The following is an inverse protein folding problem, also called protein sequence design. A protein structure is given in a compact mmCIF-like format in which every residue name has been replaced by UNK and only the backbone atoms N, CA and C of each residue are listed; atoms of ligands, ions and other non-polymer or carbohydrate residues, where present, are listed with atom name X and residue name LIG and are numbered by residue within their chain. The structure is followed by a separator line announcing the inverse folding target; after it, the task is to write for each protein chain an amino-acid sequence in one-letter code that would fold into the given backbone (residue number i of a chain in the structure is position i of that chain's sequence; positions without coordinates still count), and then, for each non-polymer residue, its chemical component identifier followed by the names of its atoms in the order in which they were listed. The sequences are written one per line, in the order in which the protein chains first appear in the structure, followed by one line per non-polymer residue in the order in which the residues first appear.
data_IF_726070980603
#
_entry.id   IF_726070980603
#
_cell.length_a   1.000
_cell.length_b   1.000
_cell.length_c   1.000
_cell.angle_alpha   90.00
_cell.angle_beta   90.00
_cell.angle_gamma   90.00
#
_symmetry.space_group_name_H-M   'P 1'
#
loop_
_entity.id
_entity.type
_entity.pdbx_description
1 polymer ?
#
# COMPACT_ATOMS: atom_id res chain seq x y z
N UNK A 1 -80.95 2.11 219.35
CA UNK A 1 -80.52 0.84 219.21
C UNK A 1 -79.48 0.71 218.00
N UNK A 2 -78.30 0.54 217.75
CA UNK A 2 -77.51 -0.24 217.24
C UNK A 2 -76.97 0.39 215.63
N UNK A 3 -76.09 1.31 215.36
CA UNK A 3 -75.09 1.36 214.03
C UNK A 3 -75.88 2.54 213.32
N UNK A 4 -76.74 2.91 213.59
CA UNK A 4 -76.56 4.63 212.75
C UNK A 4 -76.97 5.69 213.44
N UNK A 5 -76.25 6.28 214.26
CA UNK A 5 -76.21 7.52 214.83
C UNK A 5 -74.69 8.50 214.70
N UNK A 6 -73.88 8.15 213.87
CA UNK A 6 -72.23 8.34 213.55
C UNK A 6 -72.19 8.74 211.76
N UNK A 7 -73.06 8.33 211.01
CA UNK A 7 -73.08 8.63 209.72
C UNK A 7 -73.95 9.93 209.10
N UNK A 8 -74.32 10.29 210.15
CA UNK A 8 -75.22 11.64 209.41
C UNK A 8 -74.54 12.69 210.03
N UNK A 9 -73.64 12.65 210.66
CA UNK A 9 -72.39 14.26 211.08
C UNK A 9 -71.50 14.14 210.00
N UNK A 10 -70.88 13.50 209.51
CA UNK A 10 -69.67 12.95 208.73
C UNK A 10 -70.18 13.05 207.06
N UNK A 11 -70.55 14.00 206.19
CA UNK A 11 -70.65 13.78 204.95
C UNK A 11 -69.04 13.07 203.95
N UNK A 12 -68.60 11.82 204.36
CA UNK A 12 -67.24 11.17 204.04
C UNK A 12 -67.02 11.05 202.24
N UNK A 13 -68.57 10.67 202.36
CA UNK A 13 -68.76 10.19 200.70
C UNK A 13 -68.54 11.63 199.90
N UNK A 14 -68.58 13.02 199.80
CA UNK A 14 -68.23 14.02 199.62
C UNK A 14 -66.91 14.25 199.35
N UNK A 15 -66.52 14.11 200.54
CA UNK A 15 -64.90 14.64 200.53
C UNK A 15 -64.09 13.39 199.94
N UNK A 16 -64.01 12.22 199.73
CA UNK A 16 -63.47 11.32 198.66
C UNK A 16 -63.54 11.56 197.47
N UNK A 17 -65.01 12.26 196.93
CA UNK A 17 -65.11 12.42 195.81
C UNK A 17 -64.47 13.50 195.00
N UNK A 18 -64.03 14.82 196.18
CA UNK A 18 -63.66 15.93 196.12
C UNK A 18 -62.14 15.66 195.86
N UNK A 19 -61.73 14.58 196.52
CA UNK A 19 -59.76 14.36 196.37
C UNK A 19 -59.52 13.52 194.80
N UNK A 20 -60.49 13.09 194.56
CA UNK A 20 -60.45 12.18 193.07
C UNK A 20 -60.58 12.66 192.24
N UNK A 21 -61.43 14.70 192.38
CA UNK A 21 -61.09 14.83 191.38
C UNK A 21 -60.18 16.24 191.21
N UNK A 22 -59.23 16.08 192.17
CA UNK A 22 -57.83 17.07 192.34
C UNK A 22 -56.43 16.54 192.02
N UNK A 23 -56.61 15.16 191.85
CA UNK A 23 -55.55 14.08 191.65
C UNK A 23 -55.28 14.07 190.17
N UNK A 24 -56.38 14.65 189.35
CA UNK A 24 -55.99 14.66 187.97
C UNK A 24 -55.28 15.69 187.38
N UNK A 25 -55.81 17.05 187.77
CA UNK A 25 -55.54 18.28 187.54
C UNK A 25 -54.02 18.58 188.07
N UNK A 26 -53.53 17.95 188.95
CA UNK A 26 -52.02 17.81 189.44
C UNK A 26 -51.18 17.07 188.82
N UNK A 27 -51.44 16.04 188.00
CA UNK A 27 -50.80 14.96 187.29
C UNK A 27 -50.38 15.79 185.90
N UNK A 28 -51.63 16.40 185.57
CA UNK A 28 -51.57 17.20 184.26
C UNK A 28 -50.80 18.53 184.20
N UNK A 29 -50.52 18.88 185.61
CA UNK A 29 -49.66 20.38 185.71
C UNK A 29 -48.36 19.77 185.91
N UNK A 30 -47.58 18.43 186.79
CA UNK A 30 -46.38 18.27 186.59
C UNK A 30 -45.88 17.31 185.01
N UNK A 31 -46.82 16.75 184.50
CA UNK A 31 -46.23 16.75 182.78
C UNK A 31 -45.92 17.50 182.12
N UNK A 32 -47.28 18.71 182.15
CA UNK A 32 -47.10 19.79 181.37
C UNK A 32 -45.36 20.32 181.98
N UNK A 33 -44.99 20.70 183.40
CA UNK A 33 -43.40 21.09 184.08
C UNK A 33 -42.41 20.30 183.31
N UNK A 34 -42.95 19.18 183.05
CA UNK A 34 -41.71 17.90 182.61
C UNK A 34 -41.34 18.30 181.01
N UNK A 35 -42.50 18.80 180.58
CA UNK A 35 -42.53 18.82 178.93
C UNK A 35 -42.04 20.49 178.84
N UNK A 36 -42.26 20.46 179.51
CA UNK A 36 -41.84 22.34 179.56
C UNK A 36 -40.51 22.65 179.68
N UNK A 37 -40.32 21.44 180.62
CA UNK A 37 -38.80 21.58 180.86
C UNK A 37 -37.81 20.92 180.05
N UNK A 38 -38.50 20.02 179.28
CA UNK A 38 -37.50 19.34 178.23
C UNK A 38 -37.44 20.23 176.85
N UNK A 39 -38.90 21.19 176.37
CA UNK A 39 -38.84 22.21 175.65
C UNK A 39 -37.84 23.41 175.71
N UNK A 40 -37.45 23.87 177.28
CA UNK A 40 -36.50 24.83 177.74
C UNK A 40 -35.16 24.58 177.31
N UNK A 41 -34.65 22.88 177.63
CA UNK A 41 -33.26 22.24 177.35
C UNK A 41 -33.57 22.45 176.02
N UNK A 42 -34.01 22.02 175.12
CA UNK A 42 -34.01 22.06 173.31
C UNK A 42 -34.17 23.86 172.77
N UNK A 43 -35.03 24.77 173.87
CA UNK A 43 -34.68 25.76 173.13
C UNK A 43 -33.48 26.70 173.74
N UNK A 44 -32.52 25.96 175.17
CA UNK A 44 -31.24 26.24 175.62
C UNK A 44 -29.90 26.29 174.64
N UNK A 45 -30.45 24.88 174.52
CA UNK A 45 -29.41 24.24 172.83
C UNK A 45 -29.50 24.94 171.83
N UNK A 46 -30.40 24.96 171.38
CA UNK A 46 -30.60 25.91 169.85
C UNK A 46 -30.16 27.48 169.82
N UNK A 47 -30.41 27.96 171.41
CA UNK A 47 -29.13 29.12 171.77
C UNK A 47 -28.01 29.69 172.08
N UNK A 48 -27.96 28.38 172.70
CA UNK A 48 -25.99 27.88 172.89
C UNK A 48 -25.73 27.38 171.18
N UNK A 49 -26.18 26.91 170.70
CA UNK A 49 -26.23 26.98 168.84
C UNK A 49 -26.04 27.83 167.99
N UNK A 50 -26.28 28.85 168.66
CA UNK A 50 -26.51 30.04 167.53
C UNK A 50 -25.66 31.10 167.39
N UNK A 51 -24.57 31.65 168.27
CA UNK A 51 -23.40 31.96 168.20
C UNK A 51 -22.48 31.22 167.02
N UNK A 52 -21.84 30.00 166.91
CA UNK A 52 -21.42 29.36 166.35
C UNK A 52 -22.18 28.87 164.78
N UNK A 53 -23.18 29.02 164.71
CA UNK A 53 -24.11 29.35 163.16
C UNK A 53 -24.01 30.93 162.61
N UNK A 54 -24.33 31.82 163.77
CA UNK A 54 -23.97 33.63 163.08
C UNK A 54 -22.43 33.50 163.02
N UNK A 55 -21.44 33.05 163.45
CA UNK A 55 -20.02 33.45 162.84
C UNK A 55 -20.04 32.57 161.36
N UNK A 56 -20.19 30.96 161.64
CA UNK A 56 -20.43 29.73 160.37
C UNK A 56 -20.51 30.48 159.23
N UNK A 57 -22.04 31.40 159.29
CA UNK A 57 -22.46 32.61 157.93
C UNK A 57 -21.85 33.75 158.05
N UNK A 58 -21.23 34.13 158.40
CA UNK A 58 -20.53 35.67 158.57
C UNK A 58 -19.22 34.83 157.78
N UNK A 59 -18.28 33.94 158.21
CA UNK A 59 -17.53 33.22 157.55
C UNK A 59 -17.72 32.88 155.97
N UNK A 60 -19.11 32.11 155.94
CA UNK A 60 -19.25 31.06 154.49
C UNK A 60 -19.65 32.64 153.46
N UNK A 61 -20.39 33.45 154.19
CA UNK A 61 -20.56 35.14 153.15
C UNK A 61 -19.39 35.66 152.68
N UNK A 62 -18.69 35.89 153.85
CA UNK A 62 -17.02 36.60 153.36
C UNK A 62 -16.55 35.79 152.41
N UNK A 63 -16.43 34.51 152.70
CA UNK A 63 -15.90 33.34 151.27
C UNK A 63 -16.49 33.93 150.00
N UNK A 64 -18.34 33.86 149.88
CA UNK A 64 -18.60 33.85 149.30
C UNK A 64 -18.27 35.38 148.55
N UNK A 65 -18.39 36.36 148.80
CA UNK A 65 -17.95 37.31 148.91
C UNK A 65 -16.86 38.02 148.04
N UNK A 66 -15.74 36.93 148.40
CA UNK A 66 -14.60 37.25 147.79
C UNK A 66 -13.95 35.81 146.73
N UNK A 67 -14.92 35.02 146.80
CA UNK A 67 -15.25 34.46 145.17
C UNK A 67 -15.80 35.04 144.47
N UNK A 68 -16.91 35.72 144.63
CA UNK A 68 -17.40 36.51 143.92
C UNK A 68 -16.52 37.89 143.39
N UNK A 69 -15.39 37.92 144.28
CA UNK A 69 -14.61 39.49 143.38
C UNK A 69 -13.24 38.59 142.76
N UNK A 70 -13.06 37.44 143.32
CA UNK A 70 -11.81 36.74 142.28
C UNK A 70 -12.67 36.54 141.11
N UNK A 71 -13.85 35.57 140.85
CA UNK A 71 -14.51 35.28 140.01
C UNK A 71 -14.82 37.17 138.89
N UNK A 72 -15.15 37.60 139.35
CA UNK A 72 -15.10 38.93 138.30
C UNK A 72 -13.82 39.63 138.04
N UNK A 73 -13.12 39.44 138.53
CA UNK A 73 -11.77 39.90 137.83
C UNK A 73 -10.92 38.86 137.42
N UNK A 74 -11.37 37.28 137.58
CA UNK A 74 -10.91 36.59 136.11
C UNK A 74 -11.93 36.51 135.23
N UNK A 75 -12.64 36.89 134.86
CA UNK A 75 -13.76 36.95 134.06
C UNK A 75 -13.31 38.04 133.38
N UNK A 76 -13.60 39.42 133.90
CA UNK A 76 -12.55 40.68 133.05
C UNK A 76 -11.19 40.25 132.22
N UNK A 77 -10.21 39.33 133.43
CA UNK A 77 -8.83 39.44 133.02
C UNK A 77 -9.04 38.70 131.74
N UNK A 78 -9.86 37.54 131.81
CA UNK A 78 -10.40 36.76 130.66
C UNK A 78 -10.89 37.36 129.17
N UNK A 79 -11.80 38.24 129.58
CA UNK A 79 -12.69 39.43 128.42
C UNK A 79 -11.33 40.17 128.06
N UNK A 80 -10.34 40.62 128.60
CA UNK A 80 -9.08 41.07 128.01
C UNK A 80 -8.18 40.55 126.92
N UNK A 81 -7.87 39.06 127.78
CA UNK A 81 -6.93 38.21 127.07
C UNK A 81 -7.37 37.95 125.43
N UNK A 82 -8.90 37.45 125.77
CA UNK A 82 -10.02 37.56 124.81
C UNK A 82 -9.73 38.43 123.48
N UNK A 83 -10.00 39.76 124.05
CA UNK A 83 -9.80 41.14 123.12
C UNK A 83 -8.75 40.85 122.08
N UNK A 84 -7.26 40.79 123.12
CA UNK A 84 -5.98 40.41 122.27
C UNK A 84 -5.62 39.80 121.87
N UNK A 85 -6.34 38.32 122.12
CA UNK A 85 -6.40 37.31 121.20
C UNK A 85 -7.16 37.80 119.88
N UNK A 86 -7.80 38.07 119.35
CA UNK A 86 -8.97 38.30 118.47
C UNK A 86 -8.01 39.42 117.58
N UNK A 87 -7.16 40.37 118.26
CA UNK A 87 -6.33 41.66 117.70
C UNK A 87 -5.10 41.25 117.03
N UNK A 88 -4.21 40.07 117.75
CA UNK A 88 -3.67 39.13 117.10
C UNK A 88 -3.68 38.27 116.18
N UNK A 89 -4.85 38.09 116.29
CA UNK A 89 -5.39 36.82 115.66
C UNK A 89 -5.74 37.81 113.60
N UNK A 90 -6.78 38.81 114.25
CA UNK A 90 -6.87 40.22 112.98
C UNK A 90 -5.59 40.33 112.60
N UNK A 91 -4.43 40.85 113.16
CA UNK A 91 -2.87 41.16 112.60
C UNK A 91 -2.54 39.85 112.29
N UNK A 92 -2.70 38.19 112.13
CA UNK A 92 -2.20 37.31 111.67
C UNK A 92 -3.16 37.01 110.66
N UNK A 93 -3.67 37.36 110.31
CA UNK A 93 -4.59 36.94 109.25
C UNK A 93 -4.13 38.44 108.02
N UNK A 94 -4.26 39.34 108.50
CA UNK A 94 -3.91 40.38 107.89
C UNK A 94 -2.07 40.32 107.29
N UNK A 95 -1.25 40.00 108.07
CA UNK A 95 -0.02 39.33 107.73
C UNK A 95 0.42 37.71 106.45
N UNK A 96 -0.79 37.42 106.84
CA UNK A 96 -0.96 36.48 105.47
C UNK A 96 -1.42 37.23 104.53
N UNK A 97 -2.46 37.34 104.44
CA UNK A 97 -3.01 38.15 103.27
C UNK A 97 -2.34 39.20 102.36
N UNK A 98 -1.24 40.25 103.03
CA UNK A 98 0.00 40.94 102.57
C UNK A 98 0.97 39.54 101.74
N UNK A 99 1.23 38.97 102.77
CA UNK A 99 2.45 37.65 102.16
C UNK A 99 1.81 37.11 100.85
N UNK A 100 0.25 36.85 101.33
CA UNK A 100 -0.21 36.07 100.04
C UNK A 100 -0.16 36.93 98.61
N UNK A 101 -0.29 38.74 98.93
CA UNK A 101 -0.20 39.29 97.55
C UNK A 101 0.69 39.97 97.51
N UNK A 102 2.12 39.78 98.18
CA UNK A 102 3.47 40.20 98.00
C UNK A 102 3.93 38.50 96.95
N UNK A 103 3.84 37.27 97.27
CA UNK A 103 3.96 36.48 96.54
C UNK A 103 3.51 36.67 95.16
N UNK A 104 2.38 37.03 94.96
CA UNK A 104 1.27 36.82 93.95
C UNK A 104 1.89 38.34 92.42
N UNK A 105 2.78 39.45 93.63
CA UNK A 105 3.06 40.14 92.85
C UNK A 105 4.55 39.84 92.16
N UNK A 106 5.20 39.19 93.07
CA UNK A 106 6.79 39.13 92.69
C UNK A 106 6.48 37.59 91.54
N UNK A 107 5.60 36.53 91.95
CA UNK A 107 5.41 35.78 90.73
C UNK A 107 5.29 36.73 89.22
N UNK A 108 4.38 37.45 89.54
CA UNK A 108 3.92 38.64 88.35
C UNK A 108 4.80 39.16 87.82
N UNK A 109 5.68 39.95 88.52
CA UNK A 109 6.94 40.23 88.30
C UNK A 109 8.30 39.14 87.35
N UNK A 110 8.19 38.15 87.80
CA UNK A 110 9.20 37.29 87.15
C UNK A 110 8.34 36.65 85.88
N UNK A 111 7.20 36.49 85.72
CA UNK A 111 6.58 36.16 84.52
C UNK A 111 6.62 37.35 83.40
N UNK A 112 6.10 38.20 84.05
CA UNK A 112 6.63 39.71 83.21
C UNK A 112 8.07 39.71 82.83
N UNK A 113 8.94 39.43 83.40
CA UNK A 113 10.30 40.20 83.20
C UNK A 113 10.69 38.95 81.96
N UNK A 114 10.47 37.77 82.15
CA UNK A 114 10.76 36.52 81.31
C UNK A 114 9.86 36.84 79.82
N UNK A 115 8.87 37.70 79.80
CA UNK A 115 7.96 37.74 79.09
C UNK A 115 8.53 38.71 78.13
N UNK A 116 9.10 39.87 78.82
CA UNK A 116 9.67 41.39 77.85
C UNK A 116 11.45 40.49 77.53
N UNK A 117 11.91 39.69 78.31
CA UNK A 117 13.56 39.25 77.97
C UNK A 117 13.09 38.81 76.25
N UNK A 118 12.10 37.37 76.22
CA UNK A 118 11.78 36.98 74.95
C UNK A 118 10.95 37.73 73.83
N UNK A 119 10.42 39.17 74.33
CA UNK A 119 10.21 40.07 72.85
C UNK A 119 11.54 40.81 72.86
N UNK A 120 12.15 41.13 73.48
CA UNK A 120 13.52 41.97 73.64
C UNK A 120 14.66 41.18 72.62
N UNK A 121 14.30 39.77 73.04
CA UNK A 121 15.22 38.74 72.12
C UNK A 121 14.73 38.50 70.15
N UNK A 122 13.49 38.49 70.35
CA UNK A 122 12.44 38.40 69.32
C UNK A 122 12.39 39.61 68.55
N UNK A 123 12.69 40.68 68.91
CA UNK A 123 12.95 42.19 68.18
C UNK A 123 14.51 42.25 67.65
N UNK A 124 15.36 41.48 68.55
CA UNK A 124 17.08 41.77 68.06
C UNK A 124 17.38 40.61 66.67
N UNK A 125 16.36 39.24 67.01
CA UNK A 125 16.20 38.22 65.78
C UNK A 125 15.65 38.94 64.43
N UNK A 126 14.23 39.56 65.07
CA UNK A 126 13.87 40.56 63.38
C UNK A 126 14.53 41.43 63.05
N UNK A 127 15.45 42.68 63.68
CA UNK A 127 16.22 43.17 63.28
C UNK A 127 17.32 42.89 62.81
N UNK A 128 18.03 42.16 63.07
CA UNK A 128 19.08 41.12 62.20
C UNK A 128 18.19 40.56 61.18
N UNK A 129 17.70 39.76 60.62
CA UNK A 129 16.96 39.56 59.96
C UNK A 129 16.39 40.27 58.85
N UNK A 130 16.16 41.79 58.97
CA UNK A 130 15.70 42.68 58.16
C UNK A 130 16.92 43.41 57.80
N UNK A 131 17.96 43.14 58.61
CA UNK A 131 19.01 44.15 57.86
C UNK A 131 20.39 43.04 57.36
N UNK A 132 19.99 41.70 57.46
CA UNK A 132 20.53 40.92 56.28
C UNK A 132 19.84 40.80 55.01
N UNK A 133 18.21 40.94 55.18
CA UNK A 133 17.33 40.86 53.72
C UNK A 133 18.02 42.50 53.02
N UNK A 134 17.81 43.94 53.64
CA UNK A 134 18.55 44.80 53.58
C UNK A 134 19.76 45.03 52.65
N UNK A 135 20.75 44.08 53.55
CA UNK A 135 21.89 44.33 52.95
C UNK A 135 22.21 43.50 51.50
N UNK A 136 21.41 42.32 51.56
CA UNK A 136 21.36 41.47 50.20
C UNK A 136 20.36 41.83 49.44
N UNK A 137 19.50 42.96 49.50
CA UNK A 137 18.40 43.05 48.52
C UNK A 137 18.86 43.93 47.50
N UNK A 138 20.37 44.62 47.08
CA UNK A 138 21.15 45.01 46.16
C UNK A 138 21.39 43.69 45.22
N UNK A 139 21.84 42.70 45.71
CA UNK A 139 22.69 41.60 45.16
C UNK A 139 21.41 40.82 44.50
N UNK A 140 20.32 40.73 45.18
CA UNK A 140 19.05 39.92 45.09
C UNK A 140 18.37 40.45 43.81
N UNK A 141 18.63 41.94 43.71
CA UNK A 141 17.97 42.60 42.17
C UNK A 141 18.79 42.50 41.47
N UNK A 142 20.13 42.81 41.42
CA UNK A 142 21.27 42.17 40.31
C UNK A 142 21.15 40.70 40.13
N UNK A 143 20.91 40.39 40.96
CA UNK A 143 20.49 38.63 39.98
C UNK A 143 19.53 38.69 39.13
N UNK A 144 18.48 39.04 39.92
CA UNK A 144 17.09 38.96 38.71
C UNK A 144 17.02 40.29 37.29
N UNK A 145 17.87 41.26 37.64
CA UNK A 145 18.43 42.00 36.15
C UNK A 145 19.33 40.82 35.19
N UNK A 146 20.44 40.56 36.09
CA UNK A 146 21.22 39.41 35.10
C UNK A 146 20.14 38.23 34.53
N UNK A 147 19.35 37.42 35.14
CA UNK A 147 18.55 36.71 34.71
C UNK A 147 17.73 36.97 33.51
N UNK A 148 17.29 37.98 33.88
CA UNK A 148 16.25 39.10 32.83
C UNK A 148 16.92 39.24 31.65
N UNK A 149 17.94 39.56 31.63
CA UNK A 149 19.48 39.76 30.72
C UNK A 149 19.63 38.32 29.79
N UNK A 150 19.66 37.26 30.31
CA UNK A 150 20.07 36.53 30.36
C UNK A 150 18.92 35.20 29.36
N UNK A 151 17.90 35.83 30.03
CA UNK A 151 16.60 35.06 28.75
C UNK A 151 16.42 35.72 27.66
N UNK A 152 16.58 37.28 27.64
CA UNK A 152 17.03 38.32 26.32
C UNK A 152 17.74 37.87 25.40
N UNK A 153 18.86 37.25 26.07
CA UNK A 153 20.69 36.89 25.13
C UNK A 153 20.19 35.60 24.31
N UNK A 154 19.80 34.54 25.14
CA UNK A 154 19.09 33.52 24.96
C UNK A 154 17.85 33.26 23.89
N UNK A 155 16.63 34.30 23.88
CA UNK A 155 16.02 34.67 23.01
C UNK A 155 16.42 35.09 21.84
N UNK A 156 17.28 36.02 21.55
CA UNK A 156 18.12 36.44 21.02
C UNK A 156 18.95 35.73 19.96
N UNK A 157 19.88 34.72 20.72
CA UNK A 157 20.74 33.58 19.89
C UNK A 157 19.51 32.43 19.45
N UNK A 158 18.24 32.18 19.65
CA UNK A 158 17.37 31.35 19.08
C UNK A 158 16.94 31.24 17.59
N UNK A 159 16.53 33.41 18.06
CA UNK A 159 16.25 33.74 16.43
C UNK A 159 17.11 33.47 15.89
N UNK A 160 18.55 34.03 16.32
CA UNK A 160 19.49 34.16 14.90
C UNK A 160 19.56 32.96 14.45
N UNK A 161 20.16 31.43 15.12
CA UNK A 161 19.74 30.27 14.86
C UNK A 161 18.85 29.66 13.78
N UNK A 162 17.50 30.16 14.60
CA UNK A 162 16.59 30.17 13.28
C UNK A 162 16.71 30.76 11.83
N UNK A 163 16.94 32.06 11.65
CA UNK A 163 17.63 32.88 10.75
C UNK A 163 18.86 31.98 9.91
N UNK A 164 19.92 31.66 10.32
CA UNK A 164 20.73 30.83 10.01
C UNK A 164 20.27 29.60 8.90
N UNK A 165 19.10 28.81 9.66
CA UNK A 165 19.18 27.91 9.18
C UNK A 165 17.99 28.00 8.26
N UNK A 166 17.64 29.14 7.85
CA UNK A 166 16.39 29.76 7.16
C UNK A 166 17.14 29.95 6.00
N UNK A 167 18.66 30.81 5.93
CA UNK A 167 19.18 31.50 4.96
C UNK A 167 19.92 30.16 4.81
N UNK A 168 20.76 29.08 5.64
CA UNK A 168 21.04 27.80 4.64
C UNK A 168 20.21 27.01 4.12
N UNK A 169 18.64 26.82 4.66
CA UNK A 169 17.86 26.23 3.53
C UNK A 169 17.87 27.13 1.95
N UNK A 170 17.29 28.24 2.31
CA UNK A 170 17.72 29.13 0.68
C UNK A 170 18.86 29.14 -0.38
N UNK A 171 19.67 29.12 0.62
CA UNK A 171 21.11 28.91 -0.11
C UNK A 171 21.11 27.87 -0.41
N UNK A 172 20.93 26.58 -0.13
CA UNK A 172 20.43 24.97 -0.83
C UNK A 172 19.86 24.57 -2.19
N UNK A 173 18.28 25.61 -1.85
CA UNK A 173 17.53 25.36 -2.81
C UNK A 173 18.20 26.41 -4.01
N UNK A 174 18.37 27.67 -4.00
CA UNK A 174 19.27 28.28 -5.00
C UNK A 174 20.18 27.50 -5.62
N UNK A 175 21.16 26.87 -4.97
CA UNK A 175 22.41 25.56 -5.42
C UNK A 175 21.30 24.96 -6.50
N UNK A 176 20.71 24.37 -6.13
CA UNK A 176 19.51 23.36 -6.66
C UNK A 176 18.89 23.86 -7.84
N UNK A 177 18.33 24.52 -7.59
CA UNK A 177 17.75 25.60 -9.01
C UNK A 177 18.85 25.94 -10.23
N UNK A 178 19.90 26.71 -9.50
CA UNK A 178 20.99 26.83 -11.02
C UNK A 178 21.78 25.55 -11.12
N UNK A 179 21.55 24.26 -10.54
CA UNK A 179 21.72 22.92 -11.46
C UNK A 179 21.20 22.89 -12.08
N UNK A 180 19.81 23.31 -11.85
CA UNK A 180 18.59 22.51 -12.78
C UNK A 180 18.48 23.34 -14.13
N UNK A 181 18.69 24.85 -13.96
CA UNK A 181 18.92 25.83 -14.74
C UNK A 181 20.23 25.65 -15.77
N UNK A 182 21.55 24.97 -15.24
CA UNK A 182 22.41 24.73 -16.08
C UNK A 182 22.19 23.27 -16.88
N UNK A 183 21.39 22.33 -16.37
CA UNK A 183 21.16 20.86 -16.91
C UNK A 183 20.21 21.54 -18.29
N UNK A 184 19.26 22.36 -18.27
CA UNK A 184 18.27 22.75 -18.78
C UNK A 184 18.54 23.75 -20.07
N UNK A 185 19.26 24.41 -19.67
CA UNK A 185 20.84 25.39 -20.41
C UNK A 185 21.02 24.18 -21.86
N UNK A 186 21.95 23.23 -20.71
CA UNK A 186 22.70 21.97 -21.38
C UNK A 186 22.14 21.49 -22.41
N UNK A 187 20.38 20.99 -22.23
CA UNK A 187 19.98 20.53 -23.11
C UNK A 187 18.99 21.10 -24.31
N UNK A 188 19.05 22.72 -23.54
CA UNK A 188 18.59 23.19 -24.82
C UNK A 188 19.40 23.49 -26.28
N UNK A 189 20.81 23.59 -25.76
CA UNK A 189 22.07 23.73 -26.47
C UNK A 189 22.28 22.97 -27.52
N UNK A 190 21.85 20.90 -27.05
CA UNK A 190 21.91 20.08 -27.37
C UNK A 190 21.05 20.13 -28.46
N UNK A 191 19.39 20.36 -28.05
CA UNK A 191 18.68 20.48 -28.83
C UNK A 191 18.53 21.29 -30.08
N UNK A 192 19.36 22.22 -29.92
CA UNK A 192 19.82 23.75 -30.77
C UNK A 192 20.44 22.97 -32.31
N UNK A 193 21.70 22.23 -31.44
CA UNK A 193 22.94 21.01 -31.81
C UNK A 193 22.36 20.14 -33.43
N UNK A 194 21.23 19.64 -32.93
CA UNK A 194 20.53 18.45 -33.53
C UNK A 194 19.45 19.20 -33.75
N UNK A 195 18.86 19.84 -34.33
CA UNK A 195 18.14 20.76 -35.03
C UNK A 195 19.11 21.07 -36.15
N UNK A 196 20.17 21.72 -35.88
CA UNK A 196 21.09 22.33 -36.95
C UNK A 196 21.70 21.05 -37.89
N UNK A 197 21.83 20.06 -37.24
CA UNK A 197 22.12 19.00 -37.94
C UNK A 197 20.99 18.35 -38.89
N UNK A 198 20.28 18.54 -38.70
CA UNK A 198 18.72 18.20 -39.16
C UNK A 198 18.56 19.42 -40.53
N UNK A 199 19.23 20.88 -40.12
CA UNK A 199 18.93 21.17 -41.55
C UNK A 199 20.13 21.16 -42.30
N UNK A 200 21.22 20.75 -42.02
CA UNK A 200 22.25 20.57 -42.64
C UNK A 200 21.85 19.20 -43.56
N UNK A 201 21.66 18.60 -42.97
CA UNK A 201 21.24 16.91 -43.79
C UNK A 201 19.82 16.95 -44.56
N UNK A 202 19.07 17.76 -43.88
CA UNK A 202 17.62 18.19 -45.41
C UNK A 202 18.51 17.71 -46.48
N UNK A 203 19.09 18.82 -46.92
CA UNK A 203 19.52 18.71 -48.61
C UNK A 203 20.40 17.96 -49.20
N UNK A 204 20.72 17.00 -48.23
CA UNK A 204 21.43 15.81 -48.68
C UNK A 204 20.04 14.47 -48.96
N UNK A 205 19.71 14.36 -47.72
CA UNK A 205 17.99 13.30 -48.19
C UNK A 205 17.22 13.77 -48.95
N UNK A 206 17.35 15.13 -49.56
CA UNK A 206 16.70 15.23 -50.61
C UNK A 206 17.26 15.16 -52.43
N UNK A 207 18.42 15.14 -51.84
CA UNK A 207 19.70 14.49 -53.26
C UNK A 207 19.44 13.13 -53.11
N UNK A 208 19.79 12.52 -51.97
CA UNK A 208 19.59 10.84 -52.05
C UNK A 208 17.81 10.86 -52.17
N UNK A 209 16.86 11.08 -52.44
CA UNK A 209 15.65 10.82 -52.48
C UNK A 209 15.72 11.17 -54.28
N UNK A 210 16.04 12.17 -54.72
CA UNK A 210 16.00 12.68 -56.07
C UNK A 210 16.67 11.38 -56.51
N UNK A 211 18.14 11.12 -56.04
CA UNK A 211 19.07 9.97 -56.76
C UNK A 211 18.34 8.08 -56.91
N UNK A 212 17.70 8.28 -55.37
CA UNK A 212 17.03 6.99 -55.49
C UNK A 212 16.09 6.83 -56.56
N UNK A 213 15.03 7.63 -57.23
CA UNK A 213 13.81 8.05 -57.81
C UNK A 213 14.71 7.82 -58.92
N UNK A 214 15.57 8.23 -59.41
CA UNK A 214 16.63 8.22 -61.28
C UNK A 214 17.13 6.81 -60.63
N UNK A 215 17.00 6.11 -59.96
CA UNK A 215 17.64 4.72 -59.73
C UNK A 215 16.58 3.69 -60.17
N UNK A 216 15.79 3.90 -59.54
CA UNK A 216 14.72 3.50 -59.78
C UNK A 216 13.72 3.41 -61.14
N UNK A 217 14.07 4.77 -61.91
CA UNK A 217 13.85 4.82 -62.94
C UNK A 217 14.87 3.96 -64.57
N UNK A 218 16.25 4.54 -64.19
CA UNK A 218 16.94 3.09 -64.78
C UNK A 218 16.81 2.00 -64.60
N UNK A 219 16.68 1.57 -63.87
CA UNK A 219 15.93 -0.39 -63.28
C UNK A 219 14.98 -0.36 -64.39
N UNK A 220 13.87 0.25 -64.15
CA UNK A 220 12.58 -0.08 -64.77
C UNK A 220 13.24 0.37 -66.84
N UNK A 221 14.17 0.76 -67.01
CA UNK A 221 14.69 1.10 -68.23
C UNK A 221 15.17 0.10 -68.59
N UNK A 222 16.40 -0.03 -67.73
CA UNK A 222 16.56 -2.01 -67.98
C UNK A 222 15.93 -2.84 -68.37
N UNK A 223 15.22 -2.73 -67.46
CA UNK A 223 14.20 -4.10 -67.41
C UNK A 223 13.41 -4.18 -68.92
N UNK A 224 12.47 -2.60 -69.41
CA UNK A 224 12.09 -2.87 -71.10
C UNK A 224 13.19 -3.18 -72.03
N UNK A 225 14.48 -2.56 -71.39
CA UNK A 225 15.34 -2.69 -72.78
C UNK A 225 15.65 -4.94 -72.85
N UNK A 226 15.78 -5.83 -71.91
CA UNK A 226 16.16 -6.74 -71.74
C UNK A 226 14.66 -7.69 -71.91
N UNK A 227 13.26 -6.99 -72.11
CA UNK A 227 12.16 -7.01 -72.60
C UNK A 227 12.38 -7.16 -74.37
N UNK A 228 12.88 -5.83 -74.64
CA UNK A 228 12.94 -6.04 -76.15
C UNK A 228 13.82 -6.83 -76.76
N UNK A 229 15.21 -7.23 -76.14
CA UNK A 229 16.28 -7.74 -76.28
C UNK A 229 15.41 -9.54 -76.50
N UNK A 230 15.27 -9.73 -75.06
CA UNK A 230 14.38 -11.05 -75.83
C UNK A 230 13.27 -11.12 -77.02
N UNK A 231 12.59 -10.40 -77.14
CA UNK A 231 11.36 -10.45 -78.44
C UNK A 231 12.17 -10.13 -79.76
N UNK A 232 13.20 -9.33 -79.79
CA UNK A 232 14.41 -9.56 -80.78
C UNK A 232 14.94 -10.83 -81.17
N UNK A 233 15.38 -11.85 -80.22
CA UNK A 233 15.82 -12.75 -79.65
C UNK A 233 15.00 -13.90 -80.20
N UNK A 234 13.91 -13.42 -79.96
CA UNK A 234 12.44 -15.53 -80.36
C UNK A 234 12.34 -14.34 -81.82
N UNK A 235 12.54 -13.04 -82.57
CA UNK A 235 12.03 -12.67 -83.84
C UNK A 235 13.21 -13.35 -84.73
N UNK A 236 14.08 -13.13 -84.40
CA UNK A 236 15.18 -13.28 -85.04
C UNK A 236 15.23 -15.16 -85.14
N UNK A 237 14.76 -15.96 -84.19
CA UNK A 237 15.26 -17.47 -84.09
C UNK A 237 14.01 -17.57 -84.81
N UNK A 238 12.63 -17.05 -84.72
CA UNK A 238 11.05 -16.76 -85.65
C UNK A 238 11.73 -17.08 -87.44
N UNK A 239 12.24 -15.58 -87.83
CA UNK A 239 12.95 -15.53 -88.62
C UNK A 239 14.09 -16.46 -89.99
N UNK A 240 15.29 -17.38 -88.53
CA UNK A 240 15.78 -18.14 -89.03
C UNK A 240 15.22 -19.56 -89.51
N UNK A 241 13.83 -19.62 -88.46
CA UNK A 241 13.24 -21.07 -88.60
C UNK A 241 12.34 -20.75 -90.19
N UNK A 242 12.07 -19.55 -90.48
CA UNK A 242 11.12 -19.60 -91.55
C UNK A 242 11.56 -19.38 -92.78
N UNK A 243 13.52 -19.18 -92.68
CA UNK A 243 14.34 -19.09 -93.78
C UNK A 243 14.55 -20.85 -93.93
N UNK A 244 14.82 -21.40 -93.15
CA UNK A 244 15.03 -22.67 -93.27
C UNK A 244 13.41 -23.92 -93.85
N UNK A 245 12.59 -23.08 -93.95
CA UNK A 245 11.41 -23.35 -94.50
C UNK A 245 11.60 -22.94 -95.62
N UNK A 246 11.65 -21.74 -95.91
CA UNK A 246 11.72 -21.38 -97.21
C UNK A 246 12.91 -21.77 -98.00
N UNK A 247 13.69 -22.46 -97.90
CA UNK A 247 15.07 -23.07 -98.28
C UNK A 247 14.39 -24.60 -98.60
N UNK A 248 13.78 -25.33 -97.88
CA UNK A 248 13.38 -26.92 -97.21
C UNK A 248 12.07 -26.67 -98.48
N UNK A 249 11.35 -25.29 -98.84
CA UNK A 249 10.37 -25.16 -99.55
C UNK A 249 10.88 -25.06 -101.50
N UNK A 250 11.93 -24.35 -101.21
CA UNK A 250 12.47 -24.34 -102.45
C UNK A 250 13.04 -25.82 -103.05
N UNK A 251 13.89 -26.85 -102.21
CA UNK A 251 14.48 -27.55 -102.23
C UNK A 251 13.06 -28.49 -102.73
N UNK A 252 12.46 -28.42 -102.40
CA UNK A 252 11.11 -29.50 -102.59
C UNK A 252 10.52 -29.04 -103.86
N UNK A 253 9.94 -27.67 -104.59
CA UNK A 253 9.62 -27.28 -105.80
C UNK A 253 10.86 -27.76 -106.52
N UNK A 254 12.09 -27.76 -106.86
CA UNK A 254 12.96 -28.16 -107.53
C UNK A 254 12.68 -28.96 -107.61
N UNK A 255 13.00 -30.44 -106.55
CA UNK A 255 12.78 -31.75 -106.82
C UNK A 255 11.24 -32.22 -107.52
N UNK A 256 10.29 -31.36 -107.41
CA UNK A 256 8.68 -31.15 -108.21
C UNK A 256 8.83 -31.19 -109.54
N UNK A 257 9.87 -30.22 -109.80
CA UNK A 257 10.19 -29.64 -111.09
C UNK A 257 10.71 -30.33 -111.80
N UNK A 258 11.86 -31.18 -111.32
CA UNK A 258 12.90 -32.92 -111.62
C UNK A 258 11.46 -33.86 -112.33
N UNK A 259 10.92 -34.32 -111.22
CA UNK A 259 10.28 -35.31 -111.51
C UNK A 259 9.00 -34.66 -112.50
N UNK A 260 8.58 -33.54 -112.72
CA UNK A 260 7.45 -33.14 -113.59
C UNK A 260 8.43 -33.28 -115.56
N UNK A 261 9.69 -32.72 -115.59
CA UNK A 261 9.92 -33.29 -116.46
C UNK A 261 10.53 -34.19 -116.79
N UNK A 262 11.07 -35.13 -115.79
CA UNK A 262 11.12 -36.45 -116.03
C UNK A 262 10.41 -37.42 -117.08
N UNK A 263 8.90 -37.25 -116.13
CA UNK A 263 7.75 -37.38 -116.79
C UNK A 263 7.27 -37.04 -117.89
N UNK A 264 7.60 -35.81 -118.35
CA UNK A 264 7.32 -35.51 -119.89
C UNK A 264 8.52 -35.85 -120.54
N UNK A 265 9.64 -36.28 -120.35
CA UNK A 265 10.41 -37.17 -120.88
C UNK A 265 10.19 -38.28 -121.44
N UNK A 266 9.90 -39.08 -120.14
CA UNK A 266 9.24 -40.71 -120.65
C UNK A 266 8.05 -40.29 -121.57
N UNK A 267 6.97 -39.58 -121.08
CA UNK A 267 5.97 -39.73 -121.88
C UNK A 267 6.15 -39.48 -123.51
N UNK A 268 6.73 -38.35 -123.62
CA UNK A 268 7.51 -38.49 -124.84
C UNK A 268 7.94 -39.38 -125.62
N UNK A 269 8.83 -39.61 -125.01
CA UNK A 269 9.51 -41.41 -125.60
C UNK A 269 8.43 -42.73 -125.81
N UNK A 270 7.45 -42.47 -125.18
CA UNK A 270 6.47 -43.83 -125.26
C UNK A 270 5.68 -43.21 -126.61
N UNK A 271 5.42 -42.29 -126.74
CA UNK A 271 4.57 -41.42 -127.97
C UNK A 271 5.34 -41.33 -129.20
N UNK A 272 6.42 -41.67 -129.44
CA UNK A 272 7.41 -41.83 -130.19
C UNK A 272 7.56 -43.30 -130.76
N UNK A 273 7.76 -44.09 -129.81
CA UNK A 273 8.09 -45.56 -129.84
C UNK A 273 6.72 -46.29 -130.25
N UNK A 274 5.60 -45.65 -129.97
CA UNK A 274 4.06 -46.16 -130.39
C UNK A 274 4.10 -45.54 -131.74
N UNK A 275 4.58 -44.10 -132.15
CA UNK A 275 4.22 -43.80 -134.19
C UNK A 275 5.13 -44.22 -134.75
N UNK A 276 6.50 -45.02 -134.25
CA UNK A 276 7.45 -45.83 -135.21
C UNK A 276 6.73 -46.91 -135.12
N UNK A 277 6.06 -47.89 -134.59
CA UNK A 277 5.89 -49.30 -134.60
C UNK A 277 4.75 -49.03 -135.25
N UNK A 278 3.57 -48.09 -135.31
CA UNK A 278 2.80 -48.06 -136.16
C UNK A 278 2.85 -47.91 -137.66
N UNK A 279 4.41 -47.22 -137.80
CA UNK A 279 4.93 -46.96 -139.34
C UNK A 279 5.02 -48.54 -139.95
N UNK A 280 5.92 -49.05 -138.92
CA UNK A 280 6.45 -50.10 -139.39
C UNK A 280 5.36 -51.54 -139.60
N UNK A 281 4.27 -51.57 -138.81
CA UNK A 281 3.39 -52.09 -139.31
C UNK A 281 2.56 -51.74 -140.97
N UNK A 282 2.53 -50.41 -140.74
CA UNK A 282 2.10 -50.19 -142.36
C UNK A 282 2.80 -50.30 -143.78
N UNK A 283 4.26 -50.42 -143.24
CA UNK A 283 4.83 -51.15 -144.12
C UNK A 283 5.19 -52.28 -144.53
N UNK A 284 5.04 -53.31 -143.30
CA UNK A 284 4.49 -54.61 -143.57
C UNK A 284 3.25 -55.21 -144.49
N UNK A 285 2.56 -54.44 -144.23
CA UNK A 285 1.32 -54.54 -145.10
C UNK A 285 1.41 -54.11 -146.46
N UNK A 286 1.89 -53.23 -146.81
CA UNK A 286 2.48 -52.54 -148.28
C UNK A 286 3.37 -53.66 -148.79
N UNK A 287 4.57 -54.00 -148.10
CA UNK A 287 5.16 -55.56 -148.86
C UNK A 287 4.66 -56.52 -148.99
N UNK A 288 3.43 -57.17 -147.93
CA UNK A 288 2.93 -58.20 -148.18
C UNK A 288 2.09 -58.40 -149.47
N UNK A 289 1.65 -57.50 -149.64
CA UNK A 289 0.71 -56.70 -150.62
C UNK A 289 1.37 -57.32 -152.14
N UNK A 290 2.71 -56.69 -152.06
CA UNK A 290 3.32 -56.68 -153.41
C UNK A 290 4.37 -57.71 -153.70
N UNK A 291 4.56 -58.61 -152.83
CA UNK A 291 4.91 -60.11 -152.58
C UNK A 291 3.78 -60.76 -153.40
N UNK A 292 2.77 -60.67 -153.10
CA UNK A 292 1.42 -61.80 -153.33
C UNK A 292 1.80 -61.46 -155.02
N UNK A 293 0.87 -60.51 -155.42
CA UNK A 293 1.16 -60.04 -156.77
C UNK A 293 2.28 -60.52 -157.54
N UNK A 294 3.37 -60.35 -157.39
CA UNK A 294 4.26 -60.55 -158.06
C UNK A 294 4.70 -62.06 -157.62
N UNK A 295 4.04 -62.98 -156.89
CA UNK A 295 3.76 -64.48 -157.09
C UNK A 295 2.95 -64.78 -158.05
N UNK A 296 2.18 -64.42 -158.15
CA UNK A 296 0.61 -64.49 -158.87
C UNK A 296 1.03 -64.44 -160.48
N UNK A 297 2.35 -63.09 -160.86
CA UNK A 297 2.69 -63.10 -161.91
C UNK A 297 3.88 -63.94 -162.68
N UNK A 298 4.34 -64.77 -161.44
CA UNK A 298 5.60 -65.76 -161.97
C UNK A 298 4.95 -66.93 -162.20
N UNK A 299 3.87 -67.11 -161.61
CA UNK A 299 3.06 -68.58 -161.73
C UNK A 299 2.63 -68.85 -162.73
N UNK A 300 1.84 -67.69 -163.37
CA UNK A 300 1.54 -67.53 -165.09
C UNK A 300 2.13 -67.81 -166.00
N UNK A 301 3.38 -67.20 -165.75
CA UNK A 301 4.90 -67.35 -167.14
C UNK A 301 5.59 -68.45 -166.82
N UNK A 302 5.46 -69.21 -165.99
CA UNK A 302 6.03 -70.39 -165.78
C UNK A 302 5.39 -71.84 -166.43
N UNK A 303 3.75 -71.68 -166.38
CA UNK A 303 3.08 -72.84 -166.67
C UNK A 303 2.78 -72.93 -168.65
N UNK A 304 3.70 -72.14 -168.93
CA UNK A 304 2.61 -72.56 -170.84
C UNK A 304 3.81 -72.84 -171.82
N UNK A 305 4.00 -73.51 -172.82
CA UNK A 305 4.83 -74.19 -173.76
C UNK A 305 4.87 -72.89 -174.88
N UNK A 306 3.82 -72.07 -175.45
CA UNK A 306 4.01 -71.16 -175.96
C UNK A 306 3.50 -69.84 -175.68
N UNK A 307 4.11 -68.99 -174.41
CA UNK A 307 3.50 -68.03 -173.49
C UNK A 307 3.36 -66.54 -174.39
N UNK A 308 2.27 -65.65 -174.69
CA UNK A 308 2.38 -64.33 -174.96
C UNK A 308 2.73 -63.65 -173.96
N UNK A 309 3.25 -62.27 -174.40
CA UNK A 309 3.89 -61.36 -173.81
C UNK A 309 2.74 -60.62 -173.39
N UNK A 310 2.28 -60.81 -171.84
CA UNK A 310 1.01 -59.77 -171.45
C UNK A 310 0.74 -58.36 -171.84
N UNK A 311 1.65 -57.76 -171.92
CA UNK A 311 1.65 -56.37 -172.76
C UNK A 311 1.38 -56.41 -174.30
N UNK A 312 1.95 -57.78 -175.11
CA UNK A 312 1.84 -57.05 -176.15
C UNK A 312 1.58 -58.28 -177.19
N UNK A 313 0.82 -59.07 -176.54
CA UNK A 313 0.29 -60.57 -177.00
C UNK A 313 0.83 -61.24 -178.41
N UNK A 314 2.08 -60.82 -178.46
CA UNK A 314 3.11 -61.41 -179.64
C UNK A 314 3.97 -62.75 -179.04
N UNK A 315 4.08 -63.89 -179.77
CA UNK A 315 4.51 -65.29 -178.89
C UNK A 315 5.89 -64.75 -178.41
N UNK A 316 6.29 -64.73 -176.95
CA UNK A 316 7.28 -64.54 -176.74
C UNK A 316 8.55 -65.77 -177.09
N UNK A 317 9.97 -65.34 -177.62
CA UNK A 317 11.22 -65.79 -177.95
C UNK A 317 11.49 -66.69 -175.97
N UNK A 318 11.99 -68.00 -176.21
CA UNK A 318 12.32 -68.22 -174.89
C UNK A 318 13.48 -67.81 -173.79
N UNK A 319 14.09 -66.70 -174.80
CA UNK A 319 15.48 -65.91 -173.94
C UNK A 319 14.21 -64.59 -173.21
N UNK A 320 13.75 -63.88 -173.32
CA UNK A 320 12.60 -63.29 -173.31
C UNK A 320 11.84 -63.82 -171.98
N UNK A 321 11.29 -64.77 -172.24
CA UNK A 321 10.58 -65.45 -171.08
C UNK A 321 11.45 -65.86 -169.60
N UNK A 322 12.82 -66.46 -170.16
CA UNK A 322 13.56 -66.51 -168.89
C UNK A 322 14.36 -65.21 -168.29
N UNK A 323 14.50 -64.30 -169.20
CA UNK A 323 14.20 -62.82 -168.18
C UNK A 323 13.09 -62.23 -167.22
N UNK A 324 12.33 -62.55 -168.00
CA UNK A 324 10.80 -62.01 -167.30
C UNK A 324 10.78 -62.62 -165.87
N UNK A 325 11.08 -64.27 -165.84
CA UNK A 325 11.10 -65.14 -164.34
C UNK A 325 12.12 -64.67 -163.50
N UNK A 326 13.38 -64.68 -164.25
CA UNK A 326 14.49 -64.21 -163.57
C UNK A 326 14.43 -63.11 -162.72
N UNK A 327 13.92 -61.77 -163.41
CA UNK A 327 13.34 -60.36 -162.99
C UNK A 327 12.59 -60.21 -162.15
N UNK A 328 11.36 -61.68 -162.10
CA UNK A 328 10.14 -61.58 -161.13
C UNK A 328 10.96 -62.36 -159.60
N UNK A 329 11.61 -63.48 -159.90
CA UNK A 329 12.49 -64.28 -159.08
C UNK A 329 13.08 -63.18 -158.04
N UNK A 330 14.24 -62.54 -158.84
CA UNK A 330 14.87 -61.43 -157.99
C UNK A 330 13.88 -60.52 -157.43
N UNK A 331 12.87 -60.03 -157.46
CA UNK A 331 11.87 -59.25 -157.08
C UNK A 331 11.21 -59.74 -155.89
N UNK A 332 10.85 -60.88 -156.08
CA UNK A 332 10.23 -61.65 -154.90
C UNK A 332 11.13 -62.05 -153.77
N UNK A 333 12.73 -62.41 -154.25
CA UNK A 333 13.70 -62.84 -153.01
C UNK A 333 13.57 -61.74 -152.26
N UNK A 334 13.97 -60.03 -152.98
CA UNK A 334 14.35 -58.75 -151.92
C UNK A 334 13.17 -58.25 -151.22
N UNK A 335 11.52 -58.56 -151.46
CA UNK A 335 9.92 -58.14 -151.12
C UNK A 335 10.17 -58.90 -149.43
N UNK A 336 10.54 -60.76 -149.45
CA UNK A 336 10.82 -61.24 -148.30
C UNK A 336 11.86 -61.44 -147.80
N UNK A 337 12.91 -60.39 -147.80
CA UNK A 337 13.75 -60.27 -146.92
C UNK A 337 13.31 -58.91 -146.16
N UNK A 338 12.65 -57.93 -147.00
CA UNK A 338 12.54 -56.45 -146.63
C UNK A 338 11.00 -56.99 -145.29
N UNK A 339 10.46 -58.22 -145.78
CA UNK A 339 9.26 -58.70 -144.50
C UNK A 339 10.05 -59.11 -143.73
N UNK A 340 10.98 -59.95 -143.35
CA UNK A 340 11.68 -60.16 -142.91
C UNK A 340 11.98 -59.53 -141.53
N UNK A 341 12.82 -57.66 -142.20
CA UNK A 341 13.70 -57.22 -141.67
C UNK A 341 12.44 -56.63 -140.54
N UNK A 342 11.11 -55.93 -141.53
CA UNK A 342 10.51 -55.30 -141.06
C UNK A 342 9.33 -56.16 -140.19
N UNK A 343 9.20 -57.04 -139.88
CA UNK A 343 8.84 -58.12 -139.17
C UNK A 343 9.72 -57.92 -137.52
N UNK A 344 10.94 -58.37 -137.68
CA UNK A 344 12.13 -58.51 -136.38
C UNK A 344 11.76 -56.70 -135.93
N UNK A 345 12.34 -55.69 -136.86
CA UNK A 345 11.89 -54.49 -136.01
C UNK A 345 10.72 -54.24 -135.16
N UNK A 346 9.91 -54.51 -136.22
CA UNK A 346 8.34 -54.42 -135.19
C UNK A 346 8.48 -55.49 -133.82
N UNK A 347 8.94 -56.50 -133.65
CA UNK A 347 8.71 -57.22 -132.42
C UNK A 347 9.77 -56.72 -131.49
N UNK A 348 10.79 -56.46 -131.32
CA UNK A 348 11.75 -55.71 -130.61
C UNK A 348 11.18 -54.35 -129.89
N UNK A 349 10.47 -53.54 -130.86
CA UNK A 349 10.05 -52.32 -130.23
C UNK A 349 8.53 -52.16 -129.80
N UNK A 350 7.74 -53.50 -129.86
CA UNK A 350 6.63 -54.26 -129.31
C UNK A 350 7.16 -54.32 -127.77
N UNK A 351 8.14 -55.12 -127.39
CA UNK A 351 8.93 -55.88 -126.20
C UNK A 351 9.25 -54.38 -125.17
N UNK A 352 10.00 -53.59 -126.26
CA UNK A 352 10.33 -52.26 -125.69
C UNK A 352 9.36 -51.51 -124.72
N UNK A 353 8.19 -51.52 -125.73
CA UNK A 353 7.34 -50.52 -125.30
C UNK A 353 6.63 -50.92 -123.60
N UNK A 354 6.41 -52.42 -123.80
CA UNK A 354 5.73 -53.11 -122.47
C UNK A 354 6.55 -53.16 -121.67
N UNK A 355 8.07 -53.33 -121.82
CA UNK A 355 8.91 -53.02 -120.58
C UNK A 355 8.70 -51.60 -119.83
N UNK A 356 8.21 -50.40 -120.18
CA UNK A 356 7.89 -49.47 -120.23
C UNK A 356 6.95 -48.79 -119.96
N UNK A 357 5.69 -49.68 -119.66
CA UNK A 357 4.66 -49.38 -118.98
C UNK A 357 4.81 -50.22 -117.54
#
# INVERSE_FOLDING_TARGET
RRKPIFDTLLQVDDYATAFDRLREPDRQLRDRITETERELAVLATRLEQLPPLEEAVRARAQELADAHKRLAALTAELAAIQEELQRFEAQRTLVDTLNASLLRAQDGARTLAASLARAQQALAEAETAAATVVANQQGHDAYLAAQREQETLQATQRKRQALLATRAAADKDVALERSSLAQLEQALAGIADAEQIVRDLAPQVAQQEQLEQQLAALDREQSRLGEVDRRLAEMEKRQQQLAERETTVADGYRRAQAIEADGHALNTRIADMRSLLDQERAEMATVAAELKATEEQTAQLDAVESARCPVCEQPLGNEERANLLERNRSRIAALREREATLRRAAGDRQRSLDDAD
#
